data_IF_297583385677
#
_entry.id   IF_297583385677
#
_cell.length_a   1.000
_cell.length_b   1.000
_cell.length_c   1.000
_cell.angle_alpha   90.00
_cell.angle_beta   90.00
_cell.angle_gamma   90.00
#
_symmetry.space_group_name_H-M   'P 1'
#
loop_
_entity.id
_entity.type
_entity.pdbx_description
1 polymer ?
#
# COMPACT_ATOMS: atom_id res chain seq x y z
N UNK A 1 11.61 -12.75 0.55
CA UNK A 1 11.01 -11.47 1.09
C UNK A 1 11.21 -10.13 0.30
N UNK A 2 10.35 -9.56 0.40
CA UNK A 2 9.77 -8.78 -0.26
C UNK A 2 10.26 -7.54 -0.64
N UNK A 3 9.73 -6.30 -1.74
CA UNK A 3 10.35 -5.07 -2.55
C UNK A 3 9.10 -4.64 -2.19
N UNK A 4 8.98 -3.14 -1.79
CA UNK A 4 8.01 -2.38 -1.64
C UNK A 4 8.71 -0.93 -1.40
N UNK A 5 8.25 -0.33 -2.63
CA UNK A 5 8.49 1.23 -2.81
C UNK A 5 6.94 2.07 -2.50
N UNK A 6 7.17 3.17 -1.40
CA UNK A 6 6.49 4.29 -1.27
C UNK A 6 6.15 5.54 -1.09
N UNK A 7 5.79 5.89 -1.91
CA UNK A 7 6.52 7.46 -2.53
C UNK A 7 5.32 8.73 -2.68
N UNK A 8 5.72 9.96 -2.52
CA UNK A 8 4.49 10.97 -3.27
C UNK A 8 4.73 11.43 -4.72
N UNK A 9 3.98 11.12 -5.06
CA UNK A 9 3.83 11.25 -6.68
C UNK A 9 3.05 12.16 -7.20
N UNK A 10 3.37 13.37 -8.02
CA UNK A 10 3.00 14.84 -8.23
C UNK A 10 2.47 14.52 -9.85
N UNK A 11 2.90 13.50 -10.25
CA UNK A 11 2.44 13.52 -12.09
C UNK A 11 1.47 14.45 -12.18
N UNK A 12 -0.09 14.11 -11.52
CA UNK A 12 -0.69 14.73 -12.05
C UNK A 12 -1.62 15.59 -10.96
N UNK A 13 -1.71 15.06 -9.68
CA UNK A 13 -2.18 15.78 -8.20
C UNK A 13 -1.11 15.04 -7.35
N UNK A 14 -0.78 15.70 -6.44
CA UNK A 14 0.03 14.89 -5.37
C UNK A 14 -0.94 13.34 -4.94
N UNK A 15 -0.66 12.98 -4.54
CA UNK A 15 -0.91 11.08 -4.10
C UNK A 15 0.61 10.63 -3.51
N UNK A 16 0.07 9.45 -2.58
CA UNK A 16 1.02 8.62 -2.19
C UNK A 16 0.50 7.13 -3.34
N UNK A 17 1.70 6.58 -3.98
CA UNK A 17 1.90 5.67 -4.55
C UNK A 17 2.93 4.95 -4.13
N UNK A 18 2.58 3.42 -4.15
CA UNK A 18 2.92 2.39 -3.31
C UNK A 18 2.96 1.00 -4.20
N UNK A 19 4.68 0.83 -4.76
CA UNK A 19 4.36 -0.98 -5.64
C UNK A 19 4.90 -2.35 -4.66
N UNK A 20 4.63 -2.58 -4.93
CA UNK A 20 5.35 -3.91 -4.49
C UNK A 20 5.00 -5.46 -5.60
N UNK A 21 5.77 -6.16 -5.24
CA UNK A 21 6.00 -7.57 -5.45
C UNK A 21 5.19 -8.79 -5.09
N UNK A 22 4.96 -9.95 -5.65
CA UNK A 22 3.90 -10.43 -4.44
C UNK A 22 4.17 -12.01 -4.49
N UNK A 23 5.89 -12.22 -4.36
CA UNK A 23 6.31 -13.11 -4.47
C UNK A 23 6.41 -13.92 -2.70
N UNK A 24 5.95 -14.61 -2.38
CA UNK A 24 6.93 -15.39 -1.08
C UNK A 24 7.13 -16.71 -1.44
N UNK A 25 8.82 -16.19 -0.23
CA UNK A 25 9.84 -17.26 0.00
C UNK A 25 10.60 -18.08 0.65
N UNK A 26 10.24 -19.36 0.86
CA UNK A 26 10.34 -19.85 2.49
C UNK A 26 11.93 -20.96 1.86
N UNK A 27 12.74 -20.75 2.92
CA UNK A 27 14.36 -21.51 2.69
C UNK A 27 14.99 -21.80 1.44
N UNK A 28 14.89 -20.54 0.53
CA UNK A 28 15.53 -20.13 -0.95
C UNK A 28 14.61 -20.74 -1.77
N UNK A 29 13.48 -21.28 -1.17
CA UNK A 29 11.99 -21.34 -2.70
C UNK A 29 11.06 -20.64 -2.53
N UNK A 30 10.58 -20.92 -4.13
CA UNK A 30 9.54 -19.48 -3.96
C UNK A 30 7.83 -20.91 -2.96
N UNK A 31 7.71 -19.87 -2.73
CA UNK A 31 5.99 -20.65 -2.02
C UNK A 31 4.82 -20.24 -3.13
N UNK A 32 4.71 -19.07 -3.23
CA UNK A 32 3.84 -18.87 -3.70
C UNK A 32 4.53 -17.27 -4.76
N UNK A 33 3.70 -17.21 -5.95
CA UNK A 33 3.86 -16.10 -6.70
C UNK A 33 2.73 -15.10 -6.80
N UNK A 34 1.41 -15.56 -5.38
CA UNK A 34 0.37 -14.83 -5.87
C UNK A 34 0.16 -14.11 -4.42
N UNK A 35 0.42 -14.28 -3.49
CA UNK A 35 0.10 -13.24 -2.57
C UNK A 35 0.54 -11.11 -2.66
N UNK A 36 -0.65 -10.95 -1.93
CA UNK A 36 -1.42 -9.67 -2.26
C UNK A 36 -0.44 -8.72 -0.73
N UNK A 37 0.58 -8.19 -0.69
CA UNK A 37 1.41 -7.37 0.09
C UNK A 37 1.22 -5.61 0.60
N UNK A 38 0.25 -5.53 -0.53
CA UNK A 38 -0.61 -3.96 -0.15
C UNK A 38 -2.27 -4.30 -0.25
N UNK A 39 -2.59 -3.48 0.71
CA UNK A 39 -4.06 -3.37 0.83
C UNK A 39 -4.72 -1.96 1.50
N UNK A 40 -6.03 -1.98 0.94
CA UNK A 40 -6.44 -0.91 1.67
C UNK A 40 -7.59 -0.88 2.39
N UNK A 41 -7.52 -0.08 3.55
CA UNK A 41 -8.37 -0.50 4.85
C UNK A 41 -9.02 0.39 4.89
N UNK A 42 -10.59 0.09 5.13
CA UNK A 42 -11.60 1.04 4.87
C UNK A 42 -11.88 1.34 6.79
N UNK A 43 -11.80 2.53 7.33
CA UNK A 43 -12.44 3.35 8.78
C UNK A 43 -13.54 3.36 8.63
N UNK A 44 -14.96 2.79 9.51
CA UNK A 44 -15.96 3.00 9.31
C UNK A 44 -16.50 3.38 11.18
N UNK A 45 -17.22 4.72 11.36
CA UNK A 45 -17.75 4.90 12.66
C UNK A 45 -19.17 4.39 12.55
N UNK A 46 -19.79 4.14 13.85
CA UNK A 46 -21.04 3.97 14.61
C UNK A 46 -21.30 5.54 15.13
N UNK A 47 -21.60 6.75 14.32
CA UNK A 47 -22.26 7.49 14.99
C UNK A 47 -23.09 7.85 16.10
N UNK A 48 -22.77 8.31 17.13
CA UNK A 48 -23.64 8.47 18.48
C UNK A 48 -24.91 8.40 17.63
N UNK A 49 -25.78 9.07 16.83
CA UNK A 49 -27.37 8.82 16.40
C UNK A 49 -27.89 7.76 15.99
N UNK A 50 -26.51 6.92 15.47
CA UNK A 50 -27.24 5.56 15.36
C UNK A 50 -27.57 5.11 16.65
N UNK A 51 -29.04 4.93 16.98
CA UNK A 51 -29.19 4.13 17.97
C UNK A 51 -28.54 2.60 18.24
N UNK A 52 -29.13 2.06 16.85
CA UNK A 52 -29.39 1.08 16.45
C UNK A 52 -28.14 -0.06 16.97
N UNK A 53 -26.42 0.65 16.44
CA UNK A 53 -25.46 0.70 16.05
C UNK A 53 -25.61 -0.22 14.45
N UNK A 54 -26.42 -0.14 13.57
CA UNK A 54 -26.26 -0.90 12.71
C UNK A 54 -25.90 -0.28 11.43
N UNK A 55 -25.68 0.98 11.32
CA UNK A 55 -24.94 1.84 10.28
C UNK A 55 -23.73 2.08 10.39
N UNK A 56 -22.25 1.31 10.08
CA UNK A 56 -21.03 2.05 10.04
C UNK A 56 -21.42 2.97 8.98
N UNK A 57 -21.02 4.37 9.16
CA UNK A 57 -20.47 5.30 8.03
C UNK A 57 -18.98 5.19 7.91
N UNK A 58 -18.49 4.93 6.71
CA UNK A 58 -16.71 4.89 6.25
C UNK A 58 -16.57 6.67 5.97
N UNK A 59 -15.52 6.52 6.98
CA UNK A 59 -15.26 8.33 7.24
C UNK A 59 -13.52 8.09 6.57
N UNK A 60 -13.18 7.88 6.39
CA UNK A 60 -11.64 7.40 5.33
C UNK A 60 -11.35 6.04 5.23
N UNK A 61 -10.19 5.79 4.08
CA UNK A 61 -9.61 4.89 3.80
C UNK A 61 -8.03 5.05 3.76
N UNK A 62 -7.09 4.29 4.17
CA UNK A 62 -5.72 4.22 4.56
C UNK A 62 -5.27 2.68 3.88
N UNK A 63 -3.68 3.13 3.30
CA UNK A 63 -3.25 1.78 2.76
C UNK A 63 -2.47 1.55 3.91
N UNK A 64 -2.48 0.43 3.84
CA UNK A 64 -1.63 -1.05 4.65
C UNK A 64 -0.26 -1.61 4.02
N UNK A 65 0.83 -2.12 4.06
CA UNK A 65 1.55 -3.05 3.05
C UNK A 65 2.54 -3.30 4.26
N UNK A 66 3.19 -4.66 3.85
CA UNK A 66 4.25 -5.42 4.93
C UNK A 66 5.40 -5.95 3.77
N UNK A 67 6.48 -6.11 4.30
CA UNK A 67 7.53 -7.19 3.58
C UNK A 67 7.82 -7.92 4.88
N UNK A 68 8.29 -9.45 4.61
CA UNK A 68 8.71 -9.81 5.70
C UNK A 68 7.75 -10.98 6.37
N UNK A 69 7.33 -11.59 7.33
CA UNK A 69 6.55 -11.77 7.84
C UNK A 69 5.25 -12.32 7.44
N UNK A 70 4.89 -13.16 6.32
CA UNK A 70 3.11 -13.05 5.53
C UNK A 70 2.83 -13.59 7.13
N UNK A 71 2.51 -14.17 7.96
CA UNK A 71 1.68 -14.64 9.06
C UNK A 71 1.26 -13.26 9.90
N UNK A 72 2.30 -12.59 10.18
CA UNK A 72 2.42 -11.23 11.20
C UNK A 72 1.76 -10.18 9.87
N UNK A 73 2.00 -10.02 9.22
CA UNK A 73 1.88 -8.73 8.16
C UNK A 73 0.06 -8.96 7.37
N UNK A 74 -0.10 -10.35 7.37
CA UNK A 74 -1.48 -10.66 6.91
C UNK A 74 -2.72 -10.20 8.37
N UNK A 75 -2.01 -11.26 9.29
CA UNK A 75 -3.14 -10.84 10.68
C UNK A 75 -3.06 -9.78 11.18
N UNK A 76 -2.12 -8.73 11.43
CA UNK A 76 -2.08 -7.50 11.52
C UNK A 76 -3.22 -6.63 10.55
N UNK A 77 -2.70 -6.61 9.12
CA UNK A 77 -3.56 -5.85 8.64
C UNK A 77 -5.44 -6.32 8.88
N UNK A 78 -5.92 -7.94 8.93
CA UNK A 78 -7.04 -8.48 9.09
C UNK A 78 -7.37 -7.69 10.40
N UNK A 79 -6.70 -7.68 11.80
CA UNK A 79 -6.63 -7.09 12.76
C UNK A 79 -7.33 -5.82 12.66
N UNK A 80 -6.54 -4.62 12.22
CA UNK A 80 -7.00 -3.70 11.76
C UNK A 80 -8.14 -3.26 11.17
N UNK A 81 -8.37 -4.26 10.03
CA UNK A 81 -9.92 -3.82 9.30
C UNK A 81 -10.94 -4.54 10.24
N UNK A 82 -10.49 -5.45 11.21
CA UNK A 82 -12.05 -5.78 11.68
C UNK A 82 -12.14 -4.47 13.26
N UNK A 83 -10.85 -3.78 13.84
CA UNK A 83 -10.78 -3.09 15.12
C UNK A 83 -11.65 -1.14 14.01
N UNK A 84 -10.93 -1.03 13.20
CA UNK A 84 -11.92 0.02 12.46
C UNK A 84 -13.19 -0.08 11.32
N UNK A 85 -13.10 -0.89 11.70
CA UNK A 85 -15.07 -1.05 10.48
C UNK A 85 -16.01 -0.67 11.55
N UNK A 86 -15.48 -0.70 12.71
CA UNK A 86 -16.84 -0.09 13.56
C UNK A 86 -16.45 0.56 15.38
N UNK A 87 -15.62 1.77 14.77
CA UNK A 87 -15.41 2.57 15.44
C UNK A 87 -16.28 3.20 16.34
N UNK A 88 -16.39 3.44 17.50
CA UNK A 88 -17.54 4.17 18.32
C UNK A 88 -17.67 5.62 18.64
N UNK A 89 -18.11 6.34 17.85
CA UNK A 89 -17.70 7.91 18.27
C UNK A 89 -18.61 7.89 19.79
N UNK A 90 -17.47 8.86 20.67
CA UNK A 90 -17.70 9.12 22.29
C UNK A 90 -17.93 10.62 22.39
N UNK A 91 -18.21 11.59 21.35
CA UNK A 91 -18.05 12.99 21.55
C UNK A 91 -19.50 13.07 21.07
N UNK A 92 -20.21 14.09 22.29
CA UNK A 92 -21.82 14.74 22.03
C UNK A 92 -21.66 15.61 21.25
N UNK A 93 -21.44 15.72 19.54
CA UNK A 93 -21.58 16.90 19.09
C UNK A 93 -22.70 16.42 18.46
N UNK A 94 -23.90 16.73 19.07
CA UNK A 94 -25.26 16.44 19.01
C UNK A 94 -26.22 17.72 18.05
N UNK A 95 -25.22 17.60 16.95
CA UNK A 95 -26.20 18.91 16.17
C UNK A 95 -25.03 19.52 14.41
N UNK A 96 -24.05 18.19 14.51
CA UNK A 96 -23.38 18.59 13.25
C UNK A 96 -23.78 17.33 11.94
N UNK A 97 -23.94 17.04 10.59
CA UNK A 97 -23.97 16.08 10.09
C UNK A 97 -22.40 15.67 9.82
N UNK A 98 -21.61 16.67 9.98
CA UNK A 98 -20.21 16.25 9.60
C UNK A 98 -19.46 15.78 10.87
N UNK A 99 -18.56 14.71 10.83
CA UNK A 99 -17.48 14.79 12.29
C UNK A 99 -16.14 16.25 12.51
N UNK A 100 -15.85 16.53 13.31
CA UNK A 100 -15.45 17.53 13.62
C UNK A 100 -13.83 17.01 12.91
N UNK A 101 -12.97 17.45 11.90
CA UNK A 101 -11.27 17.19 11.36
C UNK A 101 -10.76 16.56 12.82
N UNK A 102 -10.34 16.79 14.20
CA UNK A 102 -9.88 16.78 15.23
C UNK A 102 -10.70 14.94 15.64
N UNK A 103 -11.95 14.42 15.46
CA UNK A 103 -12.24 13.21 15.62
C UNK A 103 -11.91 12.49 14.72
N UNK A 104 -11.43 11.98 14.13
CA UNK A 104 -10.46 11.65 12.85
C UNK A 104 -9.63 11.22 13.64
N UNK A 105 -9.09 9.87 13.10
CA UNK A 105 -7.83 8.77 13.36
C UNK A 105 -6.88 9.22 12.76
N UNK A 106 -5.86 9.87 13.58
CA UNK A 106 -4.67 10.29 13.06
C UNK A 106 -3.80 8.82 12.16
N UNK A 107 -3.06 8.52 11.41
CA UNK A 107 -2.59 7.58 10.63
C UNK A 107 -1.54 6.93 11.48
N UNK A 108 -1.18 8.09 12.45
CA UNK A 108 0.01 7.82 13.40
C UNK A 108 -0.53 6.79 14.64
N UNK A 109 -1.77 7.38 15.12
CA UNK A 109 -2.63 7.00 15.93
C UNK A 109 -3.24 5.09 15.70
N UNK A 110 -3.52 4.98 14.29
CA UNK A 110 -3.35 3.56 13.80
C UNK A 110 -2.66 3.10 13.38
N UNK A 111 -1.37 3.72 13.22
CA UNK A 111 -0.05 2.93 13.70
C UNK A 111 0.42 2.19 14.93
N UNK A 112 0.22 3.08 15.65
CA UNK A 112 0.16 2.48 17.30
C UNK A 112 -0.31 1.15 17.28
N UNK A 113 -1.90 1.19 17.13
CA UNK A 113 -2.51 -0.24 16.97
C UNK A 113 -1.60 -1.30 15.94
N UNK A 114 -1.11 -0.77 15.47
CA UNK A 114 -0.67 -1.97 14.48
C UNK A 114 0.73 -2.36 15.09
N UNK A 115 1.07 -1.38 15.61
CA UNK A 115 2.84 -1.85 16.22
C UNK A 115 2.58 -2.86 17.46
N UNK A 116 0.90 -2.47 18.34
CA UNK A 116 0.10 -3.37 19.26
C UNK A 116 -0.03 -4.21 18.62
N UNK A 117 -0.56 -4.56 17.78
CA UNK A 117 -1.03 -5.96 17.28
C UNK A 117 0.19 -7.10 16.72
N UNK A 118 1.14 -6.11 16.10
CA UNK A 118 2.29 -7.02 15.49
C UNK A 118 3.05 -7.38 16.45
N UNK A 119 3.34 -7.06 17.19
CA UNK A 119 4.43 -7.04 18.50
C UNK A 119 3.61 -8.37 19.93
N UNK A 120 2.34 -8.22 19.48
CA UNK A 120 1.55 -9.68 20.46
C UNK A 120 1.81 -10.80 19.56
N UNK A 121 1.72 -11.06 17.84
CA UNK A 121 2.49 -12.15 16.82
C UNK A 121 3.48 -12.18 17.05
N UNK A 122 4.58 -11.35 17.12
CA UNK A 122 5.98 -11.54 17.63
C UNK A 122 6.67 -12.11 18.17
N UNK A 123 5.85 -11.81 19.43
CA UNK A 123 6.07 -12.83 20.53
C UNK A 123 5.52 -13.80 20.49
N UNK A 124 4.20 -14.38 20.28
CA UNK A 124 4.26 -15.45 19.76
C UNK A 124 4.86 -16.70 18.98
N UNK A 125 4.97 -15.77 18.11
CA UNK A 125 5.85 -16.54 16.73
C UNK A 125 7.21 -16.63 17.08
N UNK A 126 7.76 -15.86 17.57
CA UNK A 126 9.51 -15.58 18.24
C UNK A 126 9.55 -16.70 19.03
N UNK A 127 8.78 -17.02 20.06
CA UNK A 127 8.92 -18.49 20.73
C UNK A 127 9.11 -19.84 20.53
N UNK A 128 8.44 -19.76 19.14
CA UNK A 128 8.69 -21.76 18.07
C UNK A 128 9.67 -21.03 17.11
N UNK A 129 9.44 -19.81 16.39
CA UNK A 129 10.28 -19.62 15.45
C UNK A 129 11.01 -18.30 15.02
N UNK A 130 11.90 -17.59 15.81
CA UNK A 130 12.67 -16.84 15.89
C UNK A 130 13.23 -16.20 14.83
N UNK A 131 13.77 -16.70 14.04
CA UNK A 131 13.90 -15.92 12.70
C UNK A 131 12.91 -15.63 11.82
N UNK A 132 11.60 -15.82 11.88
CA UNK A 132 10.07 -15.48 11.29
C UNK A 132 9.66 -14.48 11.71
N UNK A 133 10.06 -13.70 12.52
CA UNK A 133 9.38 -12.66 13.05
C UNK A 133 10.05 -11.52 12.43
N UNK A 134 11.02 -11.25 11.34
CA UNK A 134 11.29 -9.85 10.59
C UNK A 134 9.75 -9.71 10.06
N UNK A 135 9.95 -7.94 10.41
CA UNK A 135 8.90 -7.51 9.51
C UNK A 135 9.22 -6.31 9.67
N UNK A 136 8.44 -5.54 8.35
CA UNK A 136 8.31 -4.10 7.96
C UNK A 136 6.76 -4.00 7.58
N UNK A 137 6.35 -2.71 8.34
CA UNK A 137 4.99 -2.50 7.51
C UNK A 137 5.11 -0.80 7.28
N UNK A 138 4.34 -0.87 6.36
CA UNK A 138 3.74 0.59 6.24
C UNK A 138 2.51 1.12 6.22
N UNK A 139 2.09 2.11 7.43
CA UNK A 139 0.38 2.89 7.00
C UNK A 139 0.81 3.82 6.44
N UNK A 140 -0.18 4.35 5.48
CA UNK A 140 -0.10 5.30 4.45
C UNK A 140 -1.02 6.22 4.01
N UNK A 141 -1.13 7.30 3.62
CA UNK A 141 -2.56 7.94 3.12
C UNK A 141 -2.26 9.56 3.50
N UNK A 142 -3.87 10.03 3.09
CA UNK A 142 -4.16 10.94 3.43
C UNK A 142 -4.70 11.28 4.98
N UNK A 143 -4.20 12.32 5.58
CA UNK A 143 -4.55 12.13 6.62
C UNK A 143 -5.35 13.43 7.68
N UNK A 144 -7.09 12.77 7.60
CA UNK A 144 -7.85 14.15 7.64
C UNK A 144 -7.44 14.56 8.84
N UNK A 145 -7.22 14.56 10.20
CA UNK A 145 -6.87 14.93 10.92
C UNK A 145 -5.57 16.06 10.72
N UNK A 146 -4.70 15.84 10.24
CA UNK A 146 -3.64 16.99 9.57
C UNK A 146 -3.37 17.25 8.90
N UNK A 147 -4.56 16.94 7.76
CA UNK A 147 -4.77 17.26 6.45
C UNK A 147 -3.81 17.20 5.16
N UNK A 148 -2.56 16.62 5.44
CA UNK A 148 -1.02 16.04 4.69
C UNK A 148 -1.46 14.49 4.79
N UNK A 149 -0.67 14.43 3.42
CA UNK A 149 -0.28 12.60 3.11
C UNK A 149 0.87 12.62 4.53
N UNK A 150 0.71 11.09 4.84
CA UNK A 150 1.52 10.67 5.76
C UNK A 150 2.03 9.33 5.23
N UNK A 151 3.03 9.18 5.41
CA UNK A 151 3.87 7.57 5.45
C UNK A 151 4.54 6.98 6.37
N UNK A 152 4.00 6.13 7.31
CA UNK A 152 4.60 6.12 8.68
C UNK A 152 5.07 4.15 8.58
N UNK A 153 6.25 4.39 8.78
CA UNK A 153 7.18 3.21 8.49
C UNK A 153 7.25 2.49 9.97
N UNK A 154 6.99 0.87 10.03
CA UNK A 154 7.15 0.60 11.26
C UNK A 154 7.81 -0.72 10.90
N UNK A 155 9.26 -1.07 11.99
CA UNK A 155 10.23 -1.92 11.53
C UNK A 155 10.67 -2.70 12.75
N UNK A 156 11.31 -4.05 12.82
CA UNK A 156 11.67 -4.41 14.04
C UNK A 156 13.73 -4.61 13.37
N UNK A 157 14.46 -4.53 13.89
CA UNK A 157 15.93 -4.72 13.78
C UNK A 157 16.53 -6.04 14.66
N UNK A 158 17.59 -6.53 13.86
CA UNK A 158 18.57 -7.28 14.40
C UNK A 158 18.88 -7.28 15.43
N UNK A 159 18.76 -6.03 16.04
CA UNK A 159 19.91 -5.84 17.64
C UNK A 159 18.13 -5.47 18.80
N UNK A 160 17.26 -5.39 17.84
CA UNK A 160 15.44 -5.39 18.77
C UNK A 160 14.51 -5.95 18.09
N UNK A 161 15.27 -7.42 17.80
CA UNK A 161 14.17 -7.89 17.16
C UNK A 161 12.07 -8.66 17.72
N UNK A 162 12.09 -8.11 19.26
CA UNK A 162 10.96 -8.17 20.11
C UNK A 162 9.74 -6.81 19.30
N UNK A 163 10.86 -5.79 19.03
CA UNK A 163 10.02 -4.50 19.09
C UNK A 163 10.18 -3.65 17.93
N UNK A 164 8.96 -3.12 17.40
CA UNK A 164 8.58 -2.25 16.24
C UNK A 164 8.80 -0.43 16.42
N UNK A 165 9.90 -0.13 15.86
CA UNK A 165 10.40 1.54 15.65
C UNK A 165 9.01 1.77 15.20
N UNK A 166 8.69 2.83 15.38
CA UNK A 166 7.81 3.62 14.47
C UNK A 166 8.31 5.26 14.05
N UNK A 167 8.37 5.08 12.70
CA UNK A 167 9.02 6.35 11.70
C UNK A 167 7.70 7.14 11.30
N UNK A 168 7.71 8.05 11.45
CA UNK A 168 7.30 8.93 10.56
C UNK A 168 7.78 9.90 9.64
N UNK A 169 7.83 9.29 8.58
CA UNK A 169 8.83 9.56 6.98
C UNK A 169 8.51 11.41 6.91
N UNK A 170 9.43 11.71 7.14
CA UNK A 170 9.28 13.19 6.68
C UNK A 170 9.80 13.71 6.04
N UNK A 171 9.71 15.01 4.90
CA UNK A 171 10.24 15.20 3.86
C UNK A 171 9.97 14.63 2.46
N UNK A 172 8.37 14.25 2.66
CA UNK A 172 7.90 13.10 1.24
C UNK A 172 7.66 13.86 0.10
N UNK A 173 8.35 15.21 0.08
CA UNK A 173 7.93 16.04 -1.46
C UNK A 173 9.13 15.98 -2.27
N UNK A 174 10.09 15.11 -1.92
CA UNK A 174 11.46 14.94 -3.14
C UNK A 174 11.06 13.87 -3.67
N UNK A 175 9.73 13.63 -3.71
CA UNK A 175 9.32 12.07 -4.28
C UNK A 175 10.33 11.12 -3.94
N UNK A 176 11.47 11.53 -3.05
CA UNK A 176 12.28 9.49 -2.53
C UNK A 176 11.64 8.80 -2.26
N UNK A 177 11.33 7.62 -1.96
CA UNK A 177 10.54 6.35 -2.15
C UNK A 177 10.98 6.38 -0.48
N UNK A 178 10.25 5.52 0.45
CA UNK A 178 10.75 5.02 1.61
C UNK A 178 10.70 3.58 1.29
N UNK A 179 11.84 2.61 1.54
CA UNK A 179 11.56 1.87 0.99
C UNK A 179 11.57 0.34 2.00
N UNK A 180 11.17 -1.02 1.92
CA UNK A 180 10.79 -1.87 2.96
C UNK A 180 11.34 -2.94 2.20
N UNK A 181 11.56 -4.16 3.15
CA UNK A 181 11.91 -5.28 2.58
C UNK A 181 13.45 -5.40 2.23
N UNK A 182 13.79 -6.46 1.48
CA UNK A 182 15.23 -7.20 1.27
C UNK A 182 15.52 -6.01 0.12
N UNK A 183 17.37 -5.93 0.37
CA UNK A 183 17.86 -5.65 -0.48
C UNK A 183 17.17 -3.83 -0.58
N UNK A 184 16.86 -3.12 0.10
CA UNK A 184 16.45 -1.59 0.04
C UNK A 184 17.45 -0.55 -0.64
N UNK A 185 18.82 -0.85 -0.21
CA UNK A 185 19.81 -0.05 -0.91
C UNK A 185 20.22 -0.21 -2.28
N UNK A 186 20.50 -1.44 -2.32
CA UNK A 186 20.44 -2.26 -4.63
C UNK A 186 19.09 -1.76 -4.84
N UNK A 187 17.87 -1.60 -4.79
CA UNK A 187 16.74 -1.21 -5.07
C UNK A 187 16.85 0.45 -5.28
N UNK A 188 17.10 0.98 -3.58
CA UNK A 188 16.94 2.70 -4.05
C UNK A 188 18.22 3.05 -5.06
N UNK A 189 19.27 2.20 -5.46
CA UNK A 189 20.24 2.64 -6.17
C UNK A 189 20.03 2.40 -7.86
N UNK A 190 19.05 1.48 -8.17
CA UNK A 190 17.96 0.72 -9.01
C UNK A 190 17.01 1.47 -9.09
N UNK A 191 16.43 2.59 -8.56
CA UNK A 191 15.45 3.44 -8.65
C UNK A 191 16.14 4.72 -9.66
N UNK A 192 16.77 4.81 -8.69
CA UNK A 192 17.89 6.62 -9.27
C UNK A 192 18.20 6.38 -10.45
N UNK A 193 19.06 5.09 -10.53
CA UNK A 193 19.56 4.94 -12.26
C UNK A 193 17.85 4.70 -13.00
N UNK A 194 17.17 4.28 -13.39
CA UNK A 194 16.07 4.49 -13.45
C UNK A 194 15.34 5.79 -13.81
N UNK A 195 15.58 7.23 -12.91
CA UNK A 195 15.12 7.90 -12.94
C UNK A 195 15.72 8.99 -13.56
N UNK A 196 17.04 8.83 -13.87
CA UNK A 196 18.46 9.31 -14.56
C UNK A 196 17.78 9.07 -16.23
N UNK A 197 17.86 8.49 -16.50
CA UNK A 197 16.86 8.08 -18.16
C UNK A 197 15.76 8.78 -18.71
N UNK A 198 15.19 9.94 -17.21
CA UNK A 198 14.03 10.56 -18.02
C UNK A 198 14.51 11.88 -17.49
N UNK A 199 13.57 12.74 -18.02
CA UNK A 199 14.10 14.01 -17.46
C UNK A 199 13.06 14.28 -16.51
N UNK A 200 13.66 15.38 -15.55
CA UNK A 200 12.88 15.35 -14.09
C UNK A 200 11.53 16.20 -14.48
N UNK A 201 10.98 15.97 -13.68
CA UNK A 201 8.89 16.32 -13.44
C UNK A 201 8.17 15.77 -14.69
N UNK A 202 8.75 14.34 -15.58
CA UNK A 202 8.44 14.00 -16.18
C UNK A 202 7.19 12.48 -15.79
N UNK A 203 6.00 11.65 -16.44
CA UNK A 203 5.15 10.94 -16.04
C UNK A 203 6.48 9.73 -15.58
N UNK A 204 7.26 9.55 -16.79
CA UNK A 204 7.99 8.50 -15.88
C UNK A 204 9.19 8.67 -15.00
N UNK A 205 9.85 10.07 -15.29
CA UNK A 205 10.60 10.23 -13.76
C UNK A 205 10.01 10.07 -12.28
N UNK A 206 8.51 10.60 -12.29
CA UNK A 206 7.22 10.23 -11.12
C UNK A 206 7.28 8.79 -10.86
N UNK A 207 7.09 8.31 -11.89
CA UNK A 207 7.20 6.37 -12.30
C UNK A 207 7.93 5.61 -11.69
N UNK A 208 8.88 6.24 -11.91
CA UNK A 208 10.36 5.62 -11.66
C UNK A 208 9.98 4.50 -10.84
N UNK A 209 9.91 4.37 -9.87
CA UNK A 209 9.92 3.26 -8.73
C UNK A 209 9.02 2.13 -9.30
N UNK A 210 7.96 2.75 -9.76
CA UNK A 210 7.17 1.53 -10.57
C UNK A 210 7.94 1.14 -11.49
N UNK A 211 8.62 1.60 -13.01
CA UNK A 211 9.34 0.97 -13.17
C UNK A 211 10.30 0.25 -12.92
N UNK A 212 10.91 0.51 -12.34
CA UNK A 212 12.03 -0.32 -11.34
C UNK A 212 11.81 -1.52 -10.94
N UNK A 213 11.01 -1.66 -10.20
CA UNK A 213 10.18 -2.75 -9.74
C UNK A 213 9.54 -3.85 -10.38
N UNK A 214 9.17 -3.26 -11.45
CA UNK A 214 8.40 -3.92 -12.94
C UNK A 214 9.63 -4.61 -13.81
N UNK A 215 10.93 -3.73 -13.76
CA UNK A 215 12.34 -4.32 -14.44
C UNK A 215 12.37 -5.38 -13.76
N UNK A 216 12.47 -4.81 -12.02
CA UNK A 216 13.24 -6.32 -11.25
C UNK A 216 12.83 -8.07 -11.65
N UNK A 217 11.24 -7.62 -11.13
CA UNK A 217 10.55 -8.76 -11.09
C UNK A 217 11.00 -9.40 -12.40
N UNK A 218 10.45 -8.89 -13.79
CA UNK A 218 11.33 -9.58 -15.12
C UNK A 218 12.63 -9.82 -15.29
N UNK A 219 13.29 -9.23 -15.18
CA UNK A 219 14.56 -9.91 -14.99
C UNK A 219 14.75 -11.20 -14.32
N UNK A 220 14.21 -11.42 -13.08
CA UNK A 220 13.96 -12.54 -12.67
C UNK A 220 15.52 -13.34 -11.86
N UNK A 221 16.37 -11.95 -11.51
CA UNK A 221 17.67 -12.06 -10.51
C UNK A 221 17.71 -12.21 -9.33
N UNK A 222 16.99 -11.63 -8.94
CA UNK A 222 16.52 -12.01 -7.04
C UNK A 222 15.82 -13.02 -6.92
N UNK A 223 16.07 -13.98 -6.30
CA UNK A 223 15.18 -15.13 -5.78
C UNK A 223 13.71 -14.68 -4.56
N UNK A 224 13.88 -13.89 -4.13
CA UNK A 224 13.23 -13.12 -3.05
C UNK A 224 12.38 -11.95 -3.18
N UNK A 225 12.15 -11.53 -4.39
CA UNK A 225 11.49 -10.57 -5.01
C UNK A 225 10.90 -10.99 -6.77
N UNK A 226 9.81 -11.72 -6.80
CA UNK A 226 8.99 -11.88 -8.01
C UNK A 226 7.94 -11.93 -7.88
N UNK A 227 7.06 -12.88 -8.57
CA UNK A 227 5.65 -12.93 -9.49
C UNK A 227 5.11 -11.95 -10.19
N UNK A 228 4.16 -10.76 -9.35
CA UNK A 228 3.39 -9.76 -10.26
C UNK A 228 3.25 -8.65 -9.05
N UNK A 229 3.70 -7.69 -10.37
CA UNK A 229 3.48 -6.51 -9.62
C UNK A 229 2.18 -6.02 -8.73
N UNK A 230 2.07 -4.75 -8.26
CA UNK A 230 1.14 -4.42 -7.00
C UNK A 230 1.19 -3.30 -7.22
N UNK A 231 0.09 -2.66 -7.17
CA UNK A 231 0.02 -1.03 -6.91
C UNK A 231 -1.46 -0.65 -6.29
N UNK A 232 -0.97 0.28 -5.10
CA UNK A 232 -1.82 1.21 -4.25
C UNK A 232 -1.32 2.37 -4.67
N UNK A 233 -2.68 3.42 -4.52
CA UNK A 233 -2.93 4.91 -4.84
C UNK A 233 -3.72 5.69 -3.67
N UNK A 234 -3.27 6.73 -2.88
CA UNK A 234 -3.79 7.18 -1.52
C UNK A 234 -3.92 8.74 -2.39
N UNK A 235 -5.17 9.05 -2.10
CA UNK A 235 -5.22 10.84 -2.74
C UNK A 235 -6.15 11.31 -1.39
N UNK A 236 -6.73 12.24 -1.59
CA UNK A 236 -7.35 12.92 -0.17
C UNK A 236 -9.06 12.44 -0.05
N UNK A 237 -9.43 11.82 -1.24
CA UNK A 237 -10.39 11.25 -1.84
C UNK A 237 -10.91 9.64 -0.62
N UNK A 238 -9.52 8.60 -1.14
CA UNK A 238 -9.35 6.84 -0.78
C UNK A 238 -8.26 6.59 -0.57
N UNK A 239 -8.09 5.62 -0.44
CA UNK A 239 -7.10 4.58 -0.70
C UNK A 239 -7.33 3.56 -1.71
N UNK A 240 -7.04 3.09 -2.78
CA UNK A 240 -7.23 2.06 -3.52
C UNK A 240 -6.08 1.48 -4.06
N UNK A 241 -6.79 -0.25 -3.89
CA UNK A 241 -5.68 -1.03 -4.83
C UNK A 241 -5.87 -1.01 -6.43
N UNK A 242 -5.04 -0.58 -7.17
CA UNK A 242 -5.01 -0.66 -8.88
C UNK A 242 -4.79 -2.14 -9.10
N UNK A 243 -5.80 -2.43 -9.69
CA UNK A 243 -5.73 -3.66 -11.06
C UNK A 243 -4.81 -3.05 -12.23
N UNK A 244 -3.52 -4.51 -12.38
CA UNK A 244 -2.41 -3.99 -13.13
C UNK A 244 -2.91 -4.85 -14.45
N UNK A 245 -2.47 -4.47 -15.60
CA UNK A 245 -2.79 -4.94 -17.11
C UNK A 245 -1.79 -5.31 -18.19
N UNK A 246 -1.29 -6.34 -18.39
CA UNK A 246 -0.88 -6.52 -19.94
C UNK A 246 -1.55 -5.97 -20.85
N UNK A 247 -0.62 -4.24 -21.62
CA UNK A 247 -1.47 -3.92 -22.87
C UNK A 247 -0.81 -4.70 -24.12
N UNK A 248 -0.08 -5.36 -24.26
CA UNK A 248 0.64 -6.68 -25.18
C UNK A 248 -0.29 -7.78 -25.48
N UNK A 249 -1.05 -7.99 -24.38
CA UNK A 249 -1.88 -9.28 -24.70
C UNK A 249 -3.29 -8.85 -25.77
N UNK A 250 -4.20 -9.62 -26.07
CA UNK A 250 -5.25 -9.10 -26.80
C UNK A 250 -6.20 -9.49 -26.26
N UNK A 251 -6.19 -9.92 -24.91
CA UNK A 251 -7.37 -9.95 -24.06
C UNK A 251 -7.00 -8.77 -22.35
N UNK A 252 -7.96 -8.53 -22.04
CA UNK A 252 -7.63 -7.31 -21.13
C UNK A 252 -8.03 -8.31 -19.75
N UNK A 253 -6.73 -8.20 -19.22
CA UNK A 253 -6.28 -9.75 -17.93
C UNK A 253 -6.07 -8.74 -17.17
N UNK A 254 -7.38 -7.81 -16.17
CA UNK A 254 -7.04 -7.05 -14.85
C UNK A 254 -6.73 -8.44 -13.68
N UNK A 255 -5.73 -8.31 -13.22
CA UNK A 255 -5.46 -9.43 -12.19
C UNK A 255 -4.62 -8.38 -10.92
N UNK A 256 -5.10 -9.16 -9.68
CA UNK A 256 -4.68 -8.39 -8.63
C UNK A 256 -3.73 -9.23 -8.07
N UNK A 257 -2.72 -9.16 -7.49
CA UNK A 257 -1.24 -10.09 -7.41
C UNK A 257 -1.19 -11.14 -8.29
N UNK A 258 -1.49 -11.04 -9.57
CA UNK A 258 -1.61 -12.18 -10.74
C UNK A 258 -2.53 -13.34 -10.83
N UNK A 259 -3.52 -12.89 -9.97
CA UNK A 259 -4.91 -13.39 -10.43
C UNK A 259 -6.03 -12.68 -10.72
N UNK A 260 -6.42 -13.45 -11.93
CA UNK A 260 -7.57 -12.83 -12.88
C UNK A 260 -8.31 -12.67 -12.26
N UNK A 261 -8.67 -11.82 -12.38
CA UNK A 261 -10.57 -11.44 -11.30
C UNK A 261 -11.42 -11.35 -13.19
N UNK A 262 -11.09 -11.05 -14.24
CA UNK A 262 -11.94 -10.74 -15.37
C UNK A 262 -11.91 -12.29 -16.05
N UNK A 263 -11.53 -12.91 -16.15
CA UNK A 263 -12.03 -14.29 -16.34
C UNK A 263 -13.69 -14.99 -15.82
N UNK A 264 -13.24 -14.77 -14.08
CA UNK A 264 -14.68 -14.15 -13.31
C UNK A 264 -15.94 -13.25 -13.76
N UNK A 265 -15.33 -12.58 -15.30
CA UNK A 265 -17.09 -11.91 -14.88
C UNK A 265 -17.82 -12.27 -15.66
N UNK A 266 -18.19 -13.82 -15.78
CA UNK A 266 -19.13 -14.40 -15.79
C UNK A 266 -20.15 -14.87 -14.64
N UNK A 267 -19.42 -14.51 -13.77
CA UNK A 267 -19.65 -15.28 -11.85
C UNK A 267 -20.45 -13.95 -11.76
N UNK A 268 -21.57 -13.97 -11.48
CA UNK A 268 -22.60 -12.86 -10.35
C UNK A 268 -22.15 -13.50 -8.94
N UNK A 269 -22.31 -12.79 -8.29
CA UNK A 269 -21.92 -12.70 -6.36
C UNK A 269 -23.22 -12.24 -6.58
N UNK A 270 -24.68 -13.33 -6.09
CA UNK A 270 -26.06 -12.53 -6.20
C UNK A 270 -25.70 -11.56 -7.27
N UNK A 271 -26.94 -10.38 -7.10
CA UNK A 271 -27.36 -9.49 -8.33
C UNK A 271 -26.26 -8.47 -8.60
N UNK A 272 -24.54 -8.81 -8.15
CA UNK A 272 -24.03 -8.16 -8.61
C UNK A 272 -22.69 -8.69 -9.50
N UNK A 273 -22.20 -7.76 -10.04
CA UNK A 273 -21.17 -8.32 -11.32
C UNK A 273 -19.59 -7.83 -10.61
N UNK A 274 -18.45 -8.27 -10.55
CA UNK A 274 -17.15 -8.14 -10.28
C UNK A 274 -16.97 -7.37 -11.04
N UNK A 275 -16.69 -5.90 -10.71
CA UNK A 275 -16.21 -4.57 -12.08
C UNK A 275 -14.97 -4.43 -10.98
N UNK A 276 -13.78 -4.22 -11.46
CA UNK A 276 -12.24 -4.12 -11.15
C UNK A 276 -12.61 -2.31 -12.13
N UNK A 277 -13.08 -1.63 -10.97
CA UNK A 277 -13.61 0.26 -11.43
C UNK A 277 -11.83 0.86 -11.86
N UNK A 278 -10.75 0.67 -11.18
CA UNK A 278 -9.74 1.50 -11.33
C UNK A 278 -7.90 0.17 -11.80
N UNK A 279 -8.00 0.72 -13.10
CA UNK A 279 -6.61 -0.02 -13.00
C UNK A 279 -5.41 0.84 -13.98
N UNK A 280 -3.87 0.47 -14.28
CA UNK A 280 -3.06 0.44 -14.87
C UNK A 280 -2.23 -0.11 -15.56
N UNK A 281 -1.74 0.24 -16.78
CA UNK A 281 -0.93 -1.22 -17.42
C UNK A 281 0.34 -0.91 -17.23
N UNK A 282 0.81 -1.76 -16.89
CA UNK A 282 2.33 -2.10 -16.84
C UNK A 282 3.21 -1.39 -18.21
N UNK A 283 4.14 -0.90 -17.32
CA UNK A 283 5.24 -0.32 -18.15
C UNK A 283 5.75 -1.23 -18.92
N UNK A 284 6.65 -0.60 -19.93
CA UNK A 284 7.78 -1.28 -20.59
C UNK A 284 8.98 -0.82 -19.99
N UNK A 285 10.20 -1.85 -20.50
CA UNK A 285 11.41 -1.71 -19.91
C UNK A 285 11.61 -0.47 -19.70
N UNK A 286 11.20 0.40 -20.71
CA UNK A 286 11.69 1.90 -20.89
C UNK A 286 10.36 3.16 -20.11
N UNK A 287 9.67 2.50 -19.20
CA UNK A 287 8.59 2.80 -19.27
C UNK A 287 7.05 2.72 -19.97
N UNK A 288 6.28 4.16 -20.09
CA UNK A 288 5.42 3.89 -20.91
C UNK A 288 5.60 4.87 -21.80
N UNK A 289 5.15 5.09 -23.52
CA UNK A 289 5.32 5.80 -24.89
C UNK A 289 5.40 7.10 -24.18
N UNK A 290 4.22 7.42 -23.57
CA UNK A 290 4.18 8.92 -23.62
C UNK A 290 4.40 9.36 -22.12
N UNK A 291 5.42 8.81 -21.61
CA UNK A 291 5.89 9.03 -20.11
C UNK A 291 7.32 10.05 -20.13
N UNK A 292 8.08 10.39 -21.41
CA UNK A 292 8.81 11.59 -21.69
C UNK A 292 7.96 12.52 -21.40
N UNK A 293 6.67 12.93 -21.47
CA UNK A 293 5.58 14.55 -21.57
C UNK A 293 5.68 15.01 -20.18
N UNK A 294 5.85 15.82 -19.68
CA UNK A 294 5.63 16.52 -18.24
C UNK A 294 4.36 16.58 -17.92
N UNK A 295 4.03 16.40 -16.59
CA UNK A 295 2.62 16.55 -16.26
C UNK A 295 1.88 17.48 -17.02
N UNK A 296 0.46 17.75 -17.32
CA UNK A 296 0.05 18.71 -17.05
C UNK A 296 0.03 19.74 -15.62
N UNK A 297 -0.03 21.00 -15.81
CA UNK A 297 0.48 22.02 -14.60
C UNK A 297 -1.10 22.16 -14.38
N UNK A 298 -2.03 22.07 -13.23
CA UNK A 298 -3.08 22.55 -13.39
C UNK A 298 -3.84 23.71 -13.32
N UNK A 299 -4.58 24.26 -14.36
CA UNK A 299 -4.68 25.62 -14.46
C UNK A 299 -5.13 25.73 -12.64
N UNK A 300 -4.39 27.26 -12.75
CA UNK A 300 -4.96 28.06 -11.16
C UNK A 300 -6.75 28.02 -11.10
N UNK A 301 -7.13 27.60 -10.32
CA UNK A 301 -8.94 27.74 -9.82
C UNK A 301 -9.04 28.43 -8.72
#
# INVERSE_FOLDING_TARGET
MTAIACWINREEHESIWVVSDSRITQQNSTLTDHCPKLFSIPVSVIRKSDTYRIYPQKILELGFGFAGSTMIGINVKEMLAVALSRLHEISDNTLSQQIPLETYPSLYEIALLAKSIAEKYMIDVGQFFPNAVRIEMVVFGYCRKTQAYKIIKLSNSSSTPANLGIEDCQNLSSGTPVLLGDRQQEFGEFIETTRQRFEFDTINWWRAPFIALNNWINQGSIDTIGGYLQLSLASPISTKISFLTNINTNAISMSHAGINTTESFGATIGGFILMPMNGMSLPGENGWDFGNRVARVPAER
#
